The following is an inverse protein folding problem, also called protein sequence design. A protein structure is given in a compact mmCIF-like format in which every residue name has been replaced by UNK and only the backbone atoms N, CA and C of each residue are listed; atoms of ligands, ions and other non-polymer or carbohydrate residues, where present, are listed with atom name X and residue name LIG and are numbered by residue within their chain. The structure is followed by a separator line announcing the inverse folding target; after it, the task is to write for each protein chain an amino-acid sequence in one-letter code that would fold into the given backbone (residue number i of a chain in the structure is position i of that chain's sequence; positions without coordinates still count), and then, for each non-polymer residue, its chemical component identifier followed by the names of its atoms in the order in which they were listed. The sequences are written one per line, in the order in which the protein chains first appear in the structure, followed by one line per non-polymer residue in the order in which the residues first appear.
data_IF_683192640067
#
_entry.id   IF_683192640067
#
_cell.length_a   1.000
_cell.length_b   1.000
_cell.length_c   1.000
_cell.angle_alpha   90.00
_cell.angle_beta   90.00
_cell.angle_gamma   90.00
#
_symmetry.space_group_name_H-M   'P 1'
#
loop_
_entity.id
_entity.type
_entity.pdbx_description
1 polymer ?
#
# COMPACT_ATOMS: atom_id res chain seq x y z
N UNK A 1 -5.15 2.26 15.37
CA UNK A 1 -5.79 3.43 14.80
C UNK A 1 -4.98 4.54 13.80
N UNK A 2 -3.48 4.46 14.36
CA UNK A 2 -2.20 5.10 13.74
C UNK A 2 -1.41 4.42 12.73
N UNK A 3 -0.51 4.13 12.43
CA UNK A 3 0.30 3.27 11.62
C UNK A 3 -0.68 2.47 10.62
N UNK A 4 -1.56 1.93 11.19
CA UNK A 4 -2.91 0.54 10.49
C UNK A 4 -3.18 1.72 9.53
N UNK A 5 -3.74 2.77 9.78
CA UNK A 5 -4.08 3.46 8.96
C UNK A 5 -3.93 4.16 7.49
N UNK A 6 -2.59 4.06 7.36
CA UNK A 6 -1.53 4.16 6.06
C UNK A 6 -1.84 2.78 5.09
N UNK A 7 -1.71 1.95 6.10
CA UNK A 7 -1.67 0.39 5.89
C UNK A 7 -2.90 0.33 4.29
N UNK A 8 -4.39 0.71 4.95
CA UNK A 8 -5.63 0.70 4.66
C UNK A 8 -5.91 1.67 3.55
N UNK A 9 -5.06 2.82 3.88
CA UNK A 9 -5.39 3.93 2.71
C UNK A 9 -4.76 3.29 1.75
N UNK A 10 -3.34 2.45 1.72
CA UNK A 10 -2.42 2.13 0.77
C UNK A 10 -3.11 1.15 -0.28
N UNK A 11 -3.81 0.09 0.48
CA UNK A 11 -4.15 -1.08 -0.08
C UNK A 11 -5.57 -1.04 -0.86
N UNK A 12 -6.33 0.20 -0.30
CA UNK A 12 -7.55 0.80 -1.12
C UNK A 12 -7.02 1.45 -2.21
N UNK A 13 -6.02 2.44 -2.19
CA UNK A 13 -5.35 3.39 -3.45
C UNK A 13 -4.89 2.09 -4.54
N UNK A 14 -4.00 0.97 -4.16
CA UNK A 14 -3.32 0.13 -5.01
C UNK A 14 -4.70 -0.75 -5.84
N UNK A 15 -5.69 -1.08 -5.02
CA UNK A 15 -6.38 -1.93 -5.57
C UNK A 15 -8.05 -0.86 -6.31
N UNK A 16 -7.77 0.46 -5.93
CA UNK A 16 -8.94 1.01 -6.49
C UNK A 16 -10.36 1.32 -6.23
N UNK A 17 -10.28 0.50 -4.96
CA UNK A 17 -11.58 -0.03 -4.18
C UNK A 17 -11.59 -0.46 -3.31
N UNK A 18 -13.22 -0.64 -2.38
CA UNK A 18 -13.30 -0.68 -1.46
C UNK A 18 -13.24 -1.93 -0.53
N UNK A 19 -12.69 -2.18 0.52
CA UNK A 19 -12.65 -3.49 1.12
C UNK A 19 -13.96 -4.33 1.57
N UNK A 20 -14.41 -5.12 1.00
CA UNK A 20 -15.73 -6.03 0.78
C UNK A 20 -15.97 -6.24 2.55
N UNK A 21 -14.77 -6.93 3.14
CA UNK A 21 -14.95 -7.21 4.41
C UNK A 21 -13.78 -7.69 5.08
N UNK A 22 -13.32 -8.02 6.31
CA UNK A 22 -12.11 -8.35 6.92
C UNK A 22 -12.25 -9.63 7.41
N UNK A 23 -11.87 -10.38 6.43
CA UNK A 23 -11.88 -11.79 6.73
C UNK A 23 -11.03 -12.29 7.93
N UNK A 24 -9.73 -11.97 8.39
CA UNK A 24 -9.01 -12.14 9.42
C UNK A 24 -8.29 -11.50 10.14
N UNK A 25 -8.46 -11.36 11.64
CA UNK A 25 -7.27 -10.62 12.03
C UNK A 25 -6.79 -11.27 13.01
N UNK A 26 -5.87 -10.77 13.96
CA UNK A 26 -4.93 -11.57 14.47
C UNK A 26 -4.22 -10.13 15.45
N UNK A 27 -3.95 -10.10 16.40
CA UNK A 27 -3.94 -8.76 16.74
C UNK A 27 -3.79 -9.14 18.63
N UNK A 28 -2.16 -8.32 19.37
CA UNK A 28 -2.34 -8.48 20.35
C UNK A 28 -2.50 -7.19 21.03
N UNK A 29 -3.15 -6.94 22.09
CA UNK A 29 -3.57 -5.96 22.98
C UNK A 29 -2.23 -4.97 23.61
N UNK A 30 -2.24 -3.65 23.81
CA UNK A 30 -0.88 -2.57 24.26
C UNK A 30 -1.28 -3.54 25.94
N UNK A 31 0.01 -2.88 26.51
CA UNK A 31 0.34 -3.59 27.78
C UNK A 31 -0.03 -1.88 28.82
N UNK A 32 -0.38 -2.03 30.05
CA UNK A 32 -0.34 -1.30 31.09
C UNK A 32 1.07 -0.41 31.05
N UNK A 33 0.64 0.99 31.08
CA UNK A 33 0.38 2.39 31.38
C UNK A 33 -0.75 2.61 30.08
N UNK A 34 -0.49 1.88 29.10
CA UNK A 34 -1.20 2.13 27.66
C UNK A 34 -2.43 1.37 27.83
N UNK A 35 -4.12 1.77 26.83
CA UNK A 35 -4.71 1.38 26.70
C UNK A 35 -5.32 0.24 26.51
N UNK A 36 -5.42 -1.15 26.90
CA UNK A 36 -5.69 -2.50 26.24
C UNK A 36 -6.63 -2.39 25.06
N UNK A 37 -7.64 -1.03 25.08
CA UNK A 37 -8.17 -0.92 23.99
C UNK A 37 -7.15 -0.78 22.73
N UNK A 38 -6.37 -0.63 22.64
CA UNK A 38 -4.97 -0.24 21.54
C UNK A 38 -4.54 -1.48 21.37
N UNK A 39 -4.05 -1.21 19.83
CA UNK A 39 -3.38 -2.85 19.36
C UNK A 39 -1.90 -2.29 19.54
N UNK A 40 -1.13 -3.94 19.61
CA UNK A 40 0.54 -3.62 19.89
C UNK A 40 0.69 -4.12 18.47
N UNK A 41 0.22 -5.20 17.92
CA UNK A 41 0.49 -5.52 17.06
C UNK A 41 -0.66 -6.23 16.06
N UNK A 42 -0.48 -6.12 15.26
CA UNK A 42 -1.68 -6.25 14.15
C UNK A 42 -1.33 -7.02 12.81
N UNK A 43 -1.89 -8.01 12.29
CA UNK A 43 -2.35 -8.60 10.97
C UNK A 43 -3.80 -8.76 10.76
N UNK A 44 -3.72 -8.14 9.84
CA UNK A 44 -5.49 -8.15 9.22
C UNK A 44 -5.35 -8.53 7.59
N UNK A 45 -6.21 -9.06 7.39
CA UNK A 45 -6.73 -9.40 5.36
C UNK A 45 -7.88 -9.03 5.39
N UNK A 46 -7.78 -8.07 4.81
CA UNK A 46 -9.13 -7.71 3.77
C UNK A 46 -9.07 -7.90 2.39
N UNK A 47 -10.76 -8.88 2.33
CA UNK A 47 -11.28 -8.75 1.40
C UNK A 47 -11.64 -7.68 0.40
N UNK A 48 -11.04 -7.79 -1.13
CA UNK A 48 -11.48 -6.51 -1.82
C UNK A 48 -12.02 -7.34 -2.99
N UNK A 49 -12.94 -6.71 -4.24
CA UNK A 49 -13.62 -7.10 -5.33
C UNK A 49 -13.08 -8.11 -6.20
N UNK A 50 -13.56 -9.22 -6.38
CA UNK A 50 -13.06 -10.37 -7.19
C UNK A 50 -12.31 -11.25 -6.59
N UNK A 51 -12.59 -10.83 -5.22
CA UNK A 51 -11.62 -12.06 -4.16
C UNK A 51 -10.35 -11.55 -3.93
N UNK A 52 -9.90 -10.85 -4.33
CA UNK A 52 -8.18 -10.48 -4.20
C UNK A 52 -8.21 -10.02 -2.86
N UNK A 53 -7.29 -10.60 -2.03
CA UNK A 53 -6.69 -10.22 -0.64
C UNK A 53 -5.80 -9.20 -0.68
N UNK A 54 -6.21 -8.33 0.12
CA UNK A 54 -4.99 -7.23 1.27
C UNK A 54 -4.51 -7.27 1.97
N UNK A 55 -3.32 -7.35 2.44
CA UNK A 55 -2.89 -7.90 4.22
C UNK A 55 -2.14 -6.50 4.50
N UNK A 56 -2.14 -6.36 5.67
CA UNK A 56 -1.71 -5.57 6.19
C UNK A 56 -1.48 -5.67 7.71
N UNK A 57 0.37 -5.50 8.34
CA UNK A 57 0.82 -6.05 9.71
C UNK A 57 1.34 -4.60 10.27
N UNK A 58 1.49 -4.62 11.05
CA UNK A 58 2.18 -3.64 12.45
C UNK A 58 2.40 -3.93 13.59
N UNK A 59 3.13 -3.24 13.89
CA UNK A 59 3.98 -3.31 15.25
C UNK A 59 4.39 -1.90 15.70
N UNK A 60 4.09 -1.96 16.83
CA UNK A 60 5.07 -0.49 17.27
C UNK A 60 6.26 -1.63 18.73
N UNK A 61 6.23 -2.67 18.55
CA UNK A 61 7.07 -3.01 19.71
C UNK A 61 8.41 -3.27 19.20
N UNK A 62 8.48 -3.03 17.44
CA UNK A 62 9.86 -3.51 17.30
C UNK A 62 11.11 -3.05 17.85
N UNK A 63 12.40 -4.12 17.58
CA UNK A 63 13.66 -3.20 18.52
C UNK A 63 14.12 -2.12 17.44
N UNK A 64 14.30 -1.29 17.67
CA UNK A 64 15.12 0.07 16.78
C UNK A 64 16.39 -1.42 16.15
N UNK A 65 17.14 -2.29 16.46
CA UNK A 65 18.23 -3.00 15.72
C UNK A 65 17.67 -3.84 14.45
N UNK A 66 16.15 -4.07 14.49
CA UNK A 66 15.44 -4.88 13.70
C UNK A 66 14.52 -3.98 12.65
N UNK A 67 14.55 -2.78 13.27
CA UNK A 67 13.63 -1.56 12.19
C UNK A 67 13.80 -1.66 10.38
N UNK A 68 12.58 -1.76 10.34
CA UNK A 68 12.76 -2.12 8.65
C UNK A 68 12.10 -0.73 8.06
N UNK A 69 12.50 0.14 6.97
CA UNK A 69 11.42 1.02 6.17
C UNK A 69 9.98 0.11 6.03
N UNK A 70 8.97 1.13 6.63
CA UNK A 70 7.58 0.49 6.50
C UNK A 70 7.62 0.24 4.69
N UNK A 71 7.01 -1.00 3.71
CA UNK A 71 6.38 -0.66 2.92
C UNK A 71 5.53 -1.21 2.33
N UNK A 72 5.07 -1.19 0.85
CA UNK A 72 4.18 -1.84 0.31
C UNK A 72 4.24 -2.98 -0.35
N UNK A 73 3.81 -3.77 -0.68
CA UNK A 73 4.31 -4.97 -1.44
C UNK A 73 3.19 -5.51 -2.32
N UNK A 74 3.30 -5.29 -3.54
CA UNK A 74 2.29 -5.39 -4.38
C UNK A 74 2.88 -6.59 -5.56
N UNK A 75 2.38 -8.10 -5.41
CA UNK A 75 2.60 -9.40 -6.80
C UNK A 75 1.93 -9.13 -7.59
N UNK A 76 2.39 -8.98 -8.55
CA UNK A 76 1.96 -9.02 -10.08
C UNK A 76 1.12 -10.52 -10.51
N UNK A 77 0.51 -10.98 -11.46
CA UNK A 77 -0.02 -12.21 -11.90
C UNK A 77 1.67 -11.98 -13.09
N UNK A 78 2.20 -13.42 -13.23
CA UNK A 78 2.89 -13.81 -14.47
C UNK A 78 1.99 -13.53 -15.88
N UNK A 79 3.10 -12.79 -16.52
CA UNK A 79 2.79 -12.31 -18.03
C UNK A 79 3.80 -13.59 -18.95
N UNK A 80 3.17 -13.78 -19.80
CA UNK A 80 4.21 -13.96 -21.02
C UNK A 80 4.67 -12.67 -21.37
N UNK A 81 5.91 -13.03 -22.51
CA UNK A 81 6.93 -12.33 -22.60
C UNK A 81 8.06 -12.29 -23.56
N UNK A 82 7.33 -11.87 -24.69
CA UNK A 82 8.15 -12.16 -25.68
C UNK A 82 9.36 -12.17 -25.93
N UNK A 83 10.73 -13.47 -25.99
CA UNK A 83 11.96 -13.45 -26.60
C UNK A 83 12.33 -14.45 -27.49
N UNK A 84 12.68 -13.63 -28.71
CA UNK A 84 12.90 -14.31 -29.91
C UNK A 84 14.18 -15.60 -29.90
N UNK A 85 14.98 -15.46 -28.75
CA UNK A 85 15.69 -16.22 -28.34
C UNK A 85 15.32 -17.40 -28.07
N UNK A 86 14.34 -18.18 -27.69
CA UNK A 86 13.07 -19.27 -27.04
C UNK A 86 12.87 -20.44 -28.49
N UNK A 87 12.88 -21.57 -27.68
CA UNK A 87 12.78 -22.61 -28.73
C UNK A 87 11.15 -22.11 -29.15
N UNK A 88 10.50 -23.30 -30.46
CA UNK A 88 9.46 -22.58 -30.75
C UNK A 88 8.02 -23.47 -29.33
N UNK A 89 8.69 -24.63 -28.45
CA UNK A 89 8.02 -25.27 -27.81
C UNK A 89 8.02 -24.17 -25.79
N UNK A 90 8.86 -23.28 -26.12
CA UNK A 90 9.45 -22.27 -25.45
C UNK A 90 8.00 -21.13 -24.60
N UNK A 91 7.99 -21.06 -23.79
CA UNK A 91 7.58 -19.83 -22.95
C UNK A 91 8.36 -18.82 -21.69
N UNK A 92 8.79 -17.84 -21.82
CA UNK A 92 9.30 -16.73 -20.96
C UNK A 92 8.29 -16.18 -20.02
N UNK A 93 7.78 -16.93 -18.77
CA UNK A 93 6.77 -16.25 -18.00
C UNK A 93 7.71 -14.66 -17.00
N UNK A 94 7.06 -13.39 -17.04
CA UNK A 94 7.97 -12.48 -16.20
C UNK A 94 6.57 -12.19 -14.75
N UNK A 95 6.93 -12.60 -13.83
CA UNK A 95 6.06 -12.11 -12.59
C UNK A 95 7.15 -11.13 -11.70
N UNK A 96 6.36 -10.41 -11.67
CA UNK A 96 6.51 -8.39 -10.91
C UNK A 96 6.58 -8.75 -9.34
N UNK A 97 7.39 -8.54 -8.53
CA UNK A 97 7.00 -7.88 -7.73
C UNK A 97 7.75 -6.28 -7.44
N UNK A 98 6.50 -5.18 -6.72
CA UNK A 98 6.62 -4.19 -6.47
C UNK A 98 6.90 -4.11 -5.19
N UNK A 99 7.70 -3.22 -4.32
CA UNK A 99 8.10 -2.97 -3.34
C UNK A 99 8.01 -1.24 -3.48
N UNK A 100 7.38 -0.67 -2.48
CA UNK A 100 7.26 0.80 -2.16
C UNK A 100 7.66 1.06 -0.96
N UNK A 101 8.77 1.86 -0.45
CA UNK A 101 9.82 2.37 0.37
C UNK A 101 9.51 3.52 1.13
N UNK A 102 8.81 3.55 2.42
CA UNK A 102 8.86 4.82 3.07
C UNK A 102 7.70 5.54 2.76
N UNK A 103 6.33 4.78 2.34
CA UNK A 103 4.74 6.17 2.25
C UNK A 103 4.11 6.32 3.06
N UNK A 104 4.86 6.05 4.96
CA UNK A 104 3.85 7.01 5.88
C UNK A 104 4.95 8.03 6.08
N UNK A 105 6.56 8.12 5.64
CA UNK A 105 7.33 9.37 6.27
C UNK A 105 7.41 10.28 4.80
N UNK A 106 6.41 11.38 5.31
CA UNK A 106 6.45 12.34 4.50
C UNK A 106 8.12 13.30 4.35
N UNK A 107 8.87 12.88 5.25
CA UNK A 107 9.97 13.74 5.76
C UNK A 107 11.46 12.86 4.92
N UNK A 108 11.02 11.71 4.99
CA UNK A 108 12.02 10.64 3.85
C UNK A 108 11.97 10.62 2.34
N UNK A 109 12.80 10.55 1.71
CA UNK A 109 12.69 10.26 0.54
C UNK A 109 12.09 8.64 -0.27
N UNK A 110 10.79 8.70 -0.60
CA UNK A 110 10.48 7.18 -0.97
C UNK A 110 11.05 6.67 -2.34
N UNK A 111 11.29 5.54 -2.01
CA UNK A 111 11.64 4.60 -3.10
C UNK A 111 10.91 2.95 -3.40
N UNK A 112 10.26 3.00 -5.11
CA UNK A 112 10.56 1.71 -5.26
C UNK A 112 11.21 0.87 -6.09
N UNK A 113 11.52 -0.17 -5.26
CA UNK A 113 12.12 -1.63 -6.34
C UNK A 113 10.91 -2.39 -6.52
N UNK A 114 11.70 -2.72 -7.96
CA UNK A 114 10.77 -3.55 -8.88
C UNK A 114 11.61 -5.00 -8.99
N UNK A 115 11.49 -6.63 -8.35
CA UNK A 115 12.00 -7.36 -8.73
C UNK A 115 10.86 -8.35 -9.86
N UNK A 116 11.93 -8.47 -10.93
CA UNK A 116 11.51 -9.17 -12.39
C UNK A 116 11.88 -10.59 -12.09
N UNK A 117 11.05 -11.74 -11.55
CA UNK A 117 11.20 -13.02 -11.87
C UNK A 117 11.10 -13.60 -12.94
N UNK A 118 11.82 -13.72 -14.26
CA UNK A 118 11.46 -14.45 -15.16
C UNK A 118 11.89 -16.34 -14.94
N UNK A 119 10.40 -16.87 -15.84
CA UNK A 119 10.87 -18.28 -15.77
C UNK A 119 10.70 -18.74 -17.04
N UNK A 120 11.58 -19.43 -17.61
CA UNK A 120 11.72 -20.31 -18.98
C UNK A 120 11.02 -21.75 -18.46
N UNK A 121 9.84 -22.15 -19.20
CA UNK A 121 9.06 -23.10 -19.06
C UNK A 121 9.01 -23.83 -20.27
N UNK A 122 8.80 -25.43 -20.71
CA UNK A 122 8.51 -26.04 -21.88
C UNK A 122 6.64 -25.46 -22.03
N UNK A 123 6.02 -25.28 -23.01
CA UNK A 123 4.52 -25.42 -22.79
C UNK A 123 3.63 -26.87 -22.46
N UNK A 124 4.16 -28.04 -23.10
CA UNK A 124 3.84 -29.40 -22.80
C UNK A 124 3.73 -29.62 -21.19
N UNK A 125 4.64 -29.64 -20.83
CA UNK A 125 4.94 -30.39 -19.57
C UNK A 125 5.20 -29.00 -18.36
N UNK A 126 5.08 -27.81 -18.80
CA UNK A 126 5.68 -27.25 -17.81
C UNK A 126 6.49 -26.74 -17.11
N UNK A 127 7.56 -27.44 -17.32
CA UNK A 127 8.87 -27.80 -16.23
C UNK A 127 9.92 -26.65 -16.16
N UNK A 128 10.21 -26.26 -15.90
CA UNK A 128 11.25 -24.95 -15.51
C UNK A 128 12.63 -25.46 -16.16
N UNK A 129 12.90 -24.58 -17.02
CA UNK A 129 14.43 -24.31 -17.90
C UNK A 129 15.26 -23.80 -17.21
N UNK A 130 14.96 -22.68 -16.81
CA UNK A 130 15.42 -21.80 -16.29
C UNK A 130 14.77 -20.46 -15.25
N UNK A 131 15.23 -20.14 -14.22
CA UNK A 131 14.96 -19.32 -13.89
C UNK A 131 15.75 -18.03 -13.28
N UNK A 132 15.54 -17.09 -13.26
CA UNK A 132 16.23 -15.87 -12.57
C UNK A 132 15.54 -15.10 -12.17
N UNK A 133 16.35 -13.71 -11.23
CA UNK A 133 15.82 -12.66 -10.66
C UNK A 133 16.55 -10.98 -11.28
N UNK A 134 15.71 -10.64 -11.62
CA UNK A 134 16.81 -8.74 -12.10
C UNK A 134 15.80 -8.11 -10.97
N UNK A 135 16.82 -7.29 -10.50
CA UNK A 135 16.31 -5.95 -9.38
C UNK A 135 16.43 -5.04 -9.92
N UNK A 136 15.79 -3.74 -9.89
CA UNK A 136 15.99 -2.41 -10.27
C UNK A 136 15.14 -1.58 -9.45
N UNK A 137 16.30 -0.82 -8.54
CA UNK A 137 15.57 0.71 -8.07
C UNK A 137 15.47 1.81 -8.42
N UNK A 138 14.20 2.68 -8.30
CA UNK A 138 14.24 3.63 -8.88
C UNK A 138 13.34 4.84 -7.60
N UNK A 139 14.01 5.86 -7.57
CA UNK A 139 13.67 6.87 -7.04
C UNK A 139 13.70 8.13 -7.42
N UNK A 140 12.02 8.74 -7.59
CA UNK A 140 11.51 9.93 -8.06
C UNK A 140 10.82 10.80 -7.16
N UNK A 141 11.44 12.34 -7.72
CA UNK A 141 10.87 13.08 -6.20
C UNK A 141 10.11 14.52 -7.07
N UNK A 142 9.77 14.45 -8.25
CA UNK A 142 9.07 15.44 -9.05
C UNK A 142 8.53 14.83 -10.28
N UNK A 143 7.53 15.74 -10.41
CA UNK A 143 6.41 15.09 -11.87
C UNK A 143 7.34 15.12 -12.66
N UNK A 144 8.70 16.24 -13.28
CA UNK A 144 9.32 16.08 -14.49
C UNK A 144 10.17 14.98 -14.64
N UNK A 145 10.60 14.46 -13.64
CA UNK A 145 11.47 12.55 -13.54
C UNK A 145 10.54 11.85 -14.29
N UNK A 146 8.96 12.16 -14.20
CA UNK A 146 7.99 10.99 -14.90
C UNK A 146 7.46 11.79 -16.40
N UNK A 147 7.54 12.78 -16.62
CA UNK A 147 7.67 13.37 -17.94
C UNK A 147 6.28 13.87 -17.83
N UNK A 148 5.56 14.07 -16.78
CA UNK A 148 4.41 14.92 -16.24
C UNK A 148 4.54 16.14 -15.86
N UNK A 149 3.64 17.04 -16.60
CA UNK A 149 3.83 18.82 -16.62
C UNK A 149 3.31 19.24 -15.52
N UNK A 150 3.44 19.17 -14.61
CA UNK A 150 2.65 19.70 -13.33
C UNK A 150 3.81 20.84 -11.99
N UNK A 151 3.30 21.36 -11.62
CA UNK A 151 4.58 21.98 -10.55
C UNK A 151 4.29 21.26 -9.04
N UNK A 152 6.01 21.14 -9.08
CA UNK A 152 6.75 20.55 -8.35
C UNK A 152 8.27 20.36 -8.13
N UNK A 153 9.10 20.30 -7.13
CA UNK A 153 10.39 20.40 -7.32
C UNK A 153 10.71 19.00 -6.73
N UNK A 154 11.97 18.69 -6.68
CA UNK A 154 12.89 17.69 -6.38
C UNK A 154 12.78 17.02 -5.00
N UNK A 155 13.19 18.82 -3.70
CA UNK A 155 13.15 19.09 -2.63
C UNK A 155 11.90 19.39 -2.43
N UNK A 156 10.71 18.77 -2.93
CA UNK A 156 9.56 19.05 -2.32
C UNK A 156 9.20 18.27 -1.55
N UNK A 157 8.70 17.84 -0.03
CA UNK A 157 8.51 16.49 0.50
C UNK A 157 6.72 16.34 0.45
N UNK A 158 6.39 15.16 0.38
CA UNK A 158 5.00 15.21 0.60
C UNK A 158 4.16 15.63 1.08
N UNK A 159 4.24 16.49 2.30
CA UNK A 159 2.89 17.45 2.81
C UNK A 159 3.20 19.14 1.90
N UNK A 160 4.15 19.10 1.27
CA UNK A 160 4.14 20.22 0.35
C UNK A 160 3.39 20.02 -0.88
N UNK A 161 3.18 19.13 -1.34
CA UNK A 161 2.46 18.78 -2.52
C UNK A 161 0.78 18.81 -2.17
N UNK A 162 0.50 18.21 -0.63
CA UNK A 162 -0.81 18.39 -0.30
C UNK A 162 -1.32 19.51 0.09
N UNK A 163 -0.40 20.23 0.81
CA UNK A 163 -0.99 21.69 0.87
C UNK A 163 -0.55 22.74 -0.44
N UNK A 164 -0.51 22.62 -1.18
CA UNK A 164 -0.48 23.03 -3.02
C UNK A 164 -1.53 22.54 -3.44
N UNK A 165 -2.49 21.19 -2.48
CA UNK A 165 -3.48 20.84 -3.70
C UNK A 165 -4.94 21.47 -2.92
N UNK A 166 -4.37 21.79 -1.64
CA UNK A 166 -5.18 22.46 -0.70
C UNK A 166 -5.59 23.70 -1.37
N UNK A 167 -4.51 24.64 -0.77
CA UNK A 167 -4.47 25.60 -1.86
C UNK A 167 -5.28 25.43 -3.18
N UNK A 168 -5.05 24.89 -3.85
CA UNK A 168 -5.46 24.36 -5.62
C UNK A 168 -7.20 24.86 -5.14
N UNK A 169 -7.44 23.63 -4.61
CA UNK A 169 -8.97 23.37 -4.15
C UNK A 169 -9.43 25.08 -3.76
N UNK A 170 -9.11 25.77 -2.75
CA UNK A 170 -9.46 26.75 -1.84
C UNK A 170 -9.83 28.07 -3.02
N UNK A 171 -8.72 28.01 -3.99
CA UNK A 171 -8.30 29.35 -4.89
C UNK A 171 -9.21 29.14 -6.03
N UNK A 172 -10.04 27.49 -6.41
CA UNK A 172 -10.65 27.00 -7.54
C UNK A 172 -9.66 27.05 -9.25
N UNK A 173 -8.59 26.55 -8.39
CA UNK A 173 -7.56 26.06 -9.37
C UNK A 173 -7.61 24.47 -9.47
N UNK A 174 -6.83 23.79 -10.34
CA UNK A 174 -6.66 22.67 -11.63
C UNK A 174 -5.80 21.85 -10.52
N UNK A 175 -6.40 21.29 -9.59
CA UNK A 175 -5.45 20.34 -8.98
C UNK A 175 -4.27 19.26 -9.70
N UNK A 176 -3.34 18.96 -8.63
CA UNK A 176 -1.84 18.15 -8.95
C UNK A 176 -3.26 16.21 -9.34
N UNK A 177 -4.37 16.32 -8.85
CA UNK A 177 -4.93 14.81 -8.31
C UNK A 177 -4.82 14.38 -7.02
N UNK A 178 -4.31 14.57 -6.15
CA UNK A 178 -3.84 13.82 -4.95
C UNK A 178 -5.23 14.47 -3.48
N UNK A 179 -5.80 15.48 -4.34
CA UNK A 179 -7.07 15.77 -2.81
C UNK A 179 -7.96 14.65 -2.46
N UNK A 180 -7.78 14.65 -0.77
CA UNK A 180 -8.91 13.36 -0.80
C UNK A 180 -9.83 14.34 -0.47
N UNK A 181 -11.11 13.53 -0.90
CA UNK A 181 -12.80 14.42 -0.42
C UNK A 181 -13.18 13.62 0.49
N UNK A 182 -14.31 13.93 1.06
CA UNK A 182 -14.89 13.79 2.15
C UNK A 182 -15.23 12.11 2.59
N UNK A 183 -16.07 11.47 1.26
CA UNK A 183 -16.47 10.30 1.20
C UNK A 183 -14.74 9.19 1.24
N UNK A 184 -13.88 10.08 0.64
CA UNK A 184 -12.89 8.65 1.54
C UNK A 184 -12.38 8.44 2.33
N UNK A 185 -12.26 9.85 3.09
CA UNK A 185 -12.19 9.72 4.37
C UNK A 185 -13.07 8.58 5.03
N UNK A 186 -14.67 8.97 5.00
CA UNK A 186 -16.00 8.17 5.33
C UNK A 186 -15.18 6.65 5.39
N UNK A 187 -15.07 6.48 3.71
CA UNK A 187 -14.59 5.09 3.71
C UNK A 187 -13.47 4.64 4.31
N UNK A 188 -12.30 5.52 4.02
CA UNK A 188 -11.41 5.04 5.30
C UNK A 188 -11.58 3.95 6.67
N UNK A 189 -12.37 5.20 7.71
CA UNK A 189 -13.04 5.33 8.50
C UNK A 189 -13.62 3.67 8.46
N UNK A 190 -14.82 3.55 8.01
CA UNK A 190 -15.55 2.32 7.73
C UNK A 190 -14.43 0.42 7.75
N UNK A 191 -13.60 1.00 6.75
CA UNK A 191 -12.46 -0.21 6.34
C UNK A 191 -11.75 -0.23 7.55
N UNK A 192 -11.04 0.43 8.70
CA UNK A 192 -11.04 0.61 9.97
C UNK A 192 -11.50 0.13 10.85
N UNK A 193 -13.07 0.36 10.74
CA UNK A 193 -14.47 -0.34 11.90
C UNK A 193 -14.46 -1.51 11.33
N UNK A 194 -14.19 -2.07 10.05
CA UNK A 194 -14.37 -3.93 10.14
C UNK A 194 -12.92 -4.39 10.91
N UNK A 195 -11.92 -3.72 10.37
CA UNK A 195 -10.63 -4.69 11.16
C UNK A 195 -10.67 -4.60 12.74
N UNK A 196 -11.04 -3.13 12.93
CA UNK A 196 -11.48 -3.21 14.98
C UNK A 196 -12.57 -4.59 15.15
N UNK A 197 -13.84 -4.75 14.28
CA UNK A 197 -14.53 -5.55 14.69
C UNK A 197 -14.53 -7.05 14.50
N UNK A 198 -13.26 -7.01 13.56
CA UNK A 198 -12.89 -8.20 13.39
C UNK A 198 -11.84 -9.02 14.41
N UNK A 199 -10.92 -7.86 15.05
CA UNK A 199 -10.00 -7.55 16.11
C UNK A 199 -10.74 -8.45 17.52
N UNK A 200 -11.71 -7.82 17.70
CA UNK A 200 -12.59 -7.83 19.00
C UNK A 200 -12.71 -6.91 19.85
N UNK A 201 -11.92 -6.20 19.42
CA UNK A 201 -11.81 -4.54 20.25
C UNK A 201 -13.13 -3.40 19.49
N UNK A 202 -14.12 -3.74 19.28
CA UNK A 202 -15.38 -3.33 18.51
C UNK A 202 -14.92 -1.90 18.18
N UNK A 203 -15.89 -1.43 17.27
CA UNK A 203 -16.03 -0.13 16.94
C UNK A 203 -15.86 1.09 18.12
N UNK A 204 -15.15 2.40 17.59
CA UNK A 204 -14.94 3.30 18.28
C UNK A 204 -16.63 3.92 19.00
N UNK A 205 -17.03 3.99 20.16
CA UNK A 205 -18.17 4.62 20.73
C UNK A 205 -18.09 5.94 19.95
N UNK A 206 -18.73 6.30 19.40
CA UNK A 206 -19.41 8.22 19.36
C UNK A 206 -19.94 8.33 20.25
N UNK A 207 -19.00 9.40 21.22
CA UNK A 207 -19.54 10.51 21.57
C UNK A 207 -20.68 11.07 21.49
N UNK A 208 -22.35 10.50 22.01
CA UNK A 208 -23.38 11.69 21.92
C UNK A 208 -22.65 13.20 22.31
N UNK A 209 -22.79 13.92 21.24
CA UNK A 209 -22.93 15.60 22.43
C UNK A 209 -23.95 15.77 22.75
N UNK A 210 -23.85 16.04 23.94
CA UNK A 210 -25.04 16.61 24.32
C UNK A 210 -25.55 17.66 23.55
N UNK A 211 -26.67 17.79 23.20
CA UNK A 211 -27.71 18.73 21.87
C UNK A 211 -27.72 19.91 22.71
N UNK A 212 -26.41 21.12 22.92
CA UNK A 212 -26.77 22.22 23.52
C UNK A 212 -27.92 23.04 22.61
#
# INVERSE_FOLDING_TARGET
MDIGSYGISALRAIFAAEPESCIECNMKPTVPPASELCDAEYTAKLQFPNGVIGEIRGTYNESWLKFRLPNLQVLHRGVEVHDDSLGPNQVKIRTRKVVFYGHMFATIYNRIDTEDTYEVRNRDNQRPIKKWTEKKCKSVHSFREIDVEQPGEFYWKSYRYQLEEFVNRIKGRSGNGIWVPADQSIAQMKAIDMVYEKSGFGVRLSHERPVS
#
